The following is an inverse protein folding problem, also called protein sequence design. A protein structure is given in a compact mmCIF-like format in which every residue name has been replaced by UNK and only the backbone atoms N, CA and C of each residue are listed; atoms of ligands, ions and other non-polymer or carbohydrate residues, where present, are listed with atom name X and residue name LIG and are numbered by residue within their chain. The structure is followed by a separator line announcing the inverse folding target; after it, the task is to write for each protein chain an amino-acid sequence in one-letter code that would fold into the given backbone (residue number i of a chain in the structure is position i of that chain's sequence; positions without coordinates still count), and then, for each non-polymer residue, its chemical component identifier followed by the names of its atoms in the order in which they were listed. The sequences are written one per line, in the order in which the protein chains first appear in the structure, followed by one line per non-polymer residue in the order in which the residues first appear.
data_IF_384906298048
#
_entry.id   IF_384906298048
#
_cell.length_a   1.000
_cell.length_b   1.000
_cell.length_c   1.000
_cell.angle_alpha   90.00
_cell.angle_beta   90.00
_cell.angle_gamma   90.00
#
_symmetry.space_group_name_H-M   'P 1'
#
loop_
_entity.id
_entity.type
_entity.pdbx_description
1 polymer ?
#
# COMPACT_ATOMS: atom_id res chain seq x y z
N UNK A 1 36.74 6.97 -22.35
CA UNK A 1 37.37 7.14 -20.51
C UNK A 1 36.42 7.13 -19.95
N UNK A 2 36.10 6.93 -18.99
CA UNK A 2 35.15 6.77 -17.74
C UNK A 2 35.90 7.34 -16.50
N UNK A 3 35.57 8.72 -15.97
CA UNK A 3 36.11 9.32 -14.72
C UNK A 3 34.96 9.28 -13.89
N UNK A 4 35.02 8.28 -12.79
CA UNK A 4 33.92 8.17 -11.62
C UNK A 4 33.61 9.26 -10.76
N UNK A 5 32.67 9.34 -10.51
CA UNK A 5 32.21 10.14 -9.57
C UNK A 5 32.46 9.06 -8.01
N UNK A 6 33.82 9.63 -7.46
CA UNK A 6 33.59 9.29 -5.75
C UNK A 6 32.94 9.93 -5.15
N UNK A 7 31.56 9.20 -4.15
CA UNK A 7 31.15 9.79 -3.13
C UNK A 7 31.99 10.49 -2.27
N UNK A 8 32.14 11.46 -1.70
CA UNK A 8 32.94 12.00 -0.43
C UNK A 8 32.14 10.89 0.79
N UNK A 9 32.81 10.20 1.32
CA UNK A 9 32.68 9.89 2.66
C UNK A 9 32.45 10.89 3.50
N UNK A 10 31.42 11.84 3.87
CA UNK A 10 31.39 12.63 5.15
C UNK A 10 31.47 11.55 6.46
N UNK A 11 32.72 11.51 7.05
CA UNK A 11 33.02 10.94 8.48
C UNK A 11 32.52 11.78 9.48
N UNK A 12 30.76 11.85 10.06
CA UNK A 12 30.62 12.17 10.93
C UNK A 12 31.09 11.17 12.33
N UNK A 13 32.33 11.96 12.93
CA UNK A 13 32.85 11.09 14.35
C UNK A 13 31.53 11.76 15.34
N UNK A 14 30.83 10.79 15.52
CA UNK A 14 30.19 11.33 16.85
C UNK A 14 30.71 9.54 17.67
N UNK A 15 31.30 10.69 18.82
CA UNK A 15 32.33 9.74 19.79
C UNK A 15 30.42 9.42 20.66
N UNK A 16 30.25 8.27 21.05
CA UNK A 16 29.77 7.64 21.81
C UNK A 16 30.26 6.10 22.35
N UNK A 17 31.28 6.57 23.04
CA UNK A 17 31.56 5.06 23.85
C UNK A 17 30.47 4.61 24.55
N UNK A 18 29.67 3.83 24.11
CA UNK A 18 28.66 3.01 25.20
C UNK A 18 28.08 2.14 23.50
N UNK A 19 27.29 1.23 23.37
CA UNK A 19 26.26 0.28 23.08
C UNK A 19 26.19 0.41 21.67
N UNK A 20 27.40 -0.40 20.76
CA UNK A 20 27.57 -0.82 19.54
C UNK A 20 26.87 -2.18 18.82
N UNK A 21 26.49 -2.86 20.32
CA UNK A 21 26.06 -4.12 20.41
C UNK A 21 24.39 -3.99 19.97
N UNK A 22 24.06 -2.64 20.19
CA UNK A 22 22.16 -2.74 20.22
C UNK A 22 22.00 -1.99 19.07
N UNK A 23 22.50 -1.36 18.20
CA UNK A 23 22.12 -0.95 16.63
C UNK A 23 22.56 -1.77 15.65
N UNK A 24 23.62 -3.06 15.80
CA UNK A 24 23.10 -4.23 15.24
C UNK A 24 22.14 -4.89 15.30
N UNK A 25 21.27 -5.20 15.84
CA UNK A 25 20.18 -6.24 16.36
C UNK A 25 18.84 -5.36 15.49
N UNK A 26 19.05 -4.15 15.06
CA UNK A 26 17.73 -3.49 15.13
C UNK A 26 17.90 -3.08 13.24
N UNK A 27 18.76 -3.66 12.97
CA UNK A 27 18.99 -3.46 10.95
C UNK A 27 19.18 -5.12 11.05
N UNK A 28 17.09 -5.62 10.96
CA UNK A 28 17.05 -6.46 9.86
C UNK A 28 17.31 -5.99 8.79
N UNK A 29 18.14 -6.88 7.82
CA UNK A 29 18.74 -6.75 6.33
C UNK A 29 17.29 -7.16 5.86
N UNK A 30 16.43 -6.20 5.55
CA UNK A 30 15.00 -6.08 4.43
C UNK A 30 15.82 -6.52 3.19
N UNK A 31 15.31 -7.21 1.68
CA UNK A 31 16.04 -7.45 1.23
C UNK A 31 15.34 -6.73 -0.01
N UNK A 32 16.45 -5.68 0.03
CA UNK A 32 15.84 -4.23 -1.18
C UNK A 32 15.59 -4.80 -2.76
N UNK A 33 14.44 -4.61 -2.42
CA UNK A 33 13.55 -5.12 -4.37
C UNK A 33 13.15 -3.99 -4.81
N UNK A 34 14.00 -3.90 -6.13
CA UNK A 34 13.89 -2.55 -6.90
C UNK A 34 12.68 -2.55 -7.66
N UNK A 35 11.58 -1.79 -7.96
CA UNK A 35 10.20 -1.97 -7.77
C UNK A 35 10.34 -0.52 -8.75
N UNK A 36 10.17 -0.67 -10.54
CA UNK A 36 10.07 0.29 -11.16
C UNK A 36 8.55 1.37 -11.09
N UNK A 37 8.37 2.44 -10.62
CA UNK A 37 6.73 2.86 -10.85
C UNK A 37 7.33 3.85 -12.15
N UNK A 38 6.16 4.35 -12.46
CA UNK A 38 5.42 5.44 -13.41
C UNK A 38 5.64 6.86 -12.61
N UNK A 39 6.37 8.09 -13.27
CA UNK A 39 6.13 9.39 -13.08
C UNK A 39 4.84 9.34 -12.10
N UNK A 40 3.79 9.35 -12.96
CA UNK A 40 2.35 8.96 -12.78
C UNK A 40 2.07 9.03 -10.91
N UNK A 41 2.07 7.41 -10.94
CA UNK A 41 2.06 6.49 -9.65
C UNK A 41 3.19 7.21 -8.82
N UNK A 42 4.03 7.87 -8.83
CA UNK A 42 4.78 8.26 -7.45
C UNK A 42 4.40 9.79 -7.49
N UNK A 43 4.14 10.88 -7.98
CA UNK A 43 3.11 11.82 -7.89
C UNK A 43 2.13 11.95 -7.10
N UNK A 44 1.34 11.00 -7.21
CA UNK A 44 -0.01 10.45 -6.43
C UNK A 44 0.32 9.65 -5.31
N UNK A 45 1.73 9.01 -4.92
CA UNK A 45 2.01 8.69 -3.78
C UNK A 45 2.85 9.51 -2.66
N UNK A 46 3.44 10.31 -3.40
CA UNK A 46 4.18 11.82 -2.81
C UNK A 46 2.80 12.64 -2.14
N UNK A 47 2.11 12.93 -3.25
CA UNK A 47 1.00 13.93 -2.98
C UNK A 47 -0.03 13.24 -1.73
N UNK A 48 -0.19 11.81 -1.68
CA UNK A 48 -0.60 10.79 -0.50
C UNK A 48 0.79 11.08 0.77
N UNK A 49 1.89 11.36 0.37
CA UNK A 49 2.41 11.29 1.81
C UNK A 49 2.31 12.41 2.41
N UNK A 50 2.00 13.27 1.70
CA UNK A 50 1.57 15.03 2.19
C UNK A 50 0.63 14.78 3.09
N UNK A 51 -0.43 14.73 2.76
CA UNK A 51 -2.14 14.29 3.48
C UNK A 51 -1.85 13.80 4.75
N UNK A 52 -1.09 12.49 4.23
CA UNK A 52 -0.81 11.50 5.48
C UNK A 52 0.03 11.80 6.44
N UNK A 53 0.66 13.02 6.63
CA UNK A 53 1.83 13.90 7.66
C UNK A 53 1.23 14.83 8.33
N UNK A 54 0.09 15.66 7.45
CA UNK A 54 -0.97 16.78 8.11
C UNK A 54 -1.80 15.57 9.17
N UNK A 55 -2.39 14.73 8.78
CA UNK A 55 -3.46 14.12 9.53
C UNK A 55 -2.17 13.26 10.30
N UNK A 56 -1.13 12.87 10.58
CA UNK A 56 -0.97 12.43 11.72
C UNK A 56 0.71 13.04 12.66
N UNK A 57 0.59 14.06 12.33
CA UNK A 57 1.19 15.58 12.47
C UNK A 57 2.76 15.09 12.81
N UNK A 58 3.70 14.01 11.85
CA UNK A 58 4.48 13.81 12.11
C UNK A 58 5.43 13.56 10.56
N UNK A 59 6.46 13.60 10.04
CA UNK A 59 7.23 13.34 8.88
C UNK A 59 6.93 12.02 9.08
N UNK A 60 6.44 11.76 7.37
CA UNK A 60 5.83 10.17 7.20
C UNK A 60 7.05 10.12 5.96
N UNK A 61 7.56 8.88 5.98
CA UNK A 61 8.45 8.61 4.63
C UNK A 61 7.16 7.49 3.53
N UNK A 62 7.82 7.33 2.57
CA UNK A 62 7.20 6.74 1.78
C UNK A 62 6.88 5.00 2.12
N UNK A 63 7.61 4.32 2.75
CA UNK A 63 7.32 3.00 3.38
C UNK A 63 6.37 2.86 4.62
N UNK A 64 6.24 4.21 5.54
CA UNK A 64 4.78 4.45 6.18
C UNK A 64 3.92 4.84 5.13
N UNK A 65 3.57 5.16 4.19
CA UNK A 65 2.65 5.66 3.80
C UNK A 65 1.98 4.10 2.44
N UNK A 66 3.16 3.57 2.34
CA UNK A 66 3.08 2.51 1.93
C UNK A 66 2.02 0.93 2.98
N UNK A 67 2.62 1.24 3.55
CA UNK A 67 2.22 0.64 5.23
C UNK A 67 0.71 0.50 5.23
N UNK A 68 0.89 2.23 5.45
CA UNK A 68 -0.68 2.60 5.69
C UNK A 68 -1.95 2.04 4.76
N UNK A 69 -1.08 2.08 3.18
CA UNK A 69 -2.19 1.78 2.54
C UNK A 69 -2.37 0.75 1.95
N UNK A 70 -1.27 -0.40 2.77
CA UNK A 70 -1.61 -2.24 2.46
C UNK A 70 -2.47 -2.24 3.67
N UNK A 71 -2.27 -1.79 4.46
CA UNK A 71 -2.91 -2.05 5.97
C UNK A 71 -4.29 -1.71 5.58
N UNK A 72 -4.91 -1.02 4.66
CA UNK A 72 -6.65 -0.67 4.49
C UNK A 72 -6.91 -1.69 3.02
N UNK A 73 -5.57 -1.73 2.44
CA UNK A 73 -6.16 -2.97 1.16
C UNK A 73 -6.32 -4.58 1.89
N UNK A 74 -5.76 -4.52 2.86
CA UNK A 74 -5.78 -6.13 3.78
C UNK A 74 -7.11 -5.59 4.48
N UNK A 75 -7.91 -4.84 5.16
CA UNK A 75 -9.23 -4.12 6.01
C UNK A 75 -10.24 -4.33 5.34
N UNK A 76 -10.38 -3.77 3.99
CA UNK A 76 -11.69 -3.88 2.82
C UNK A 76 -12.40 -5.20 2.83
N UNK A 77 -13.82 -5.26 4.11
CA UNK A 77 -14.32 -6.19 4.01
C UNK A 77 -15.33 -5.91 2.80
N UNK A 78 -15.86 -7.32 2.76
CA UNK A 78 -17.21 -7.45 1.74
C UNK A 78 -18.09 -6.36 1.72
N UNK A 79 -18.40 -6.04 3.18
CA UNK A 79 -19.49 -5.07 4.05
C UNK A 79 -19.00 -3.68 3.46
N UNK A 80 -17.69 -2.88 3.34
CA UNK A 80 -17.38 -1.74 2.71
C UNK A 80 -17.51 -1.18 1.56
N UNK A 81 -17.90 -2.73 0.48
CA UNK A 81 -18.60 -2.21 -0.66
C UNK A 81 -20.03 -2.44 -0.87
N UNK A 82 -20.88 -2.87 0.33
CA UNK A 82 -22.31 -2.82 0.59
C UNK A 82 -22.76 -1.26 -0.01
N UNK A 83 -23.31 -0.90 -1.28
CA UNK A 83 -24.00 0.28 -1.97
C UNK A 83 -23.11 0.95 -2.70
N UNK A 84 -21.57 0.27 -2.89
CA UNK A 84 -21.23 0.76 -4.33
C UNK A 84 -21.30 0.37 -5.28
N UNK A 85 -22.21 -0.63 -5.56
CA UNK A 85 -22.53 -1.41 -6.59
C UNK A 85 -23.89 -0.51 -7.14
N UNK A 86 -23.90 0.26 -8.02
CA UNK A 86 -25.10 1.10 -8.94
C UNK A 86 -25.70 0.10 -9.90
N UNK A 87 -26.52 -0.83 -9.29
CA UNK A 87 -27.61 -1.87 -10.31
C UNK A 87 -28.51 -0.99 -11.43
N UNK A 88 -28.26 -1.16 -12.22
CA UNK A 88 -29.26 -0.41 -13.34
C UNK A 88 -30.89 -1.66 -13.51
N UNK A 89 -31.75 -1.11 -13.74
CA UNK A 89 -33.00 -1.86 -13.42
C UNK A 89 -33.32 -2.98 -14.65
N UNK A 90 -32.84 -2.83 -15.70
CA UNK A 90 -32.16 -4.35 -16.34
C UNK A 90 -31.48 -5.31 -16.10
N UNK A 91 -30.11 -4.70 -15.32
CA UNK A 91 -29.34 -5.73 -14.73
C UNK A 91 -30.15 -6.36 -13.52
N UNK A 92 -30.96 -5.64 -12.96
CA UNK A 92 -31.82 -6.23 -12.00
C UNK A 92 -32.54 -7.49 -12.43
N UNK A 93 -33.06 -6.95 -13.59
CA UNK A 93 -34.50 -8.03 -14.17
C UNK A 93 -33.52 -9.52 -14.62
N UNK A 94 -32.56 -9.31 -15.47
CA UNK A 94 -31.45 -10.37 -16.07
C UNK A 94 -31.42 -10.99 -14.66
N UNK A 95 -30.52 -10.33 -13.20
CA UNK A 95 -30.27 -11.21 -12.54
C UNK A 95 -31.36 -12.01 -11.62
N UNK A 96 -32.88 -11.33 -12.02
CA UNK A 96 -33.76 -11.82 -10.74
C UNK A 96 -34.17 -13.02 -12.00
N UNK A 97 -34.38 -13.08 -12.74
CA UNK A 97 -34.59 -13.97 -14.26
C UNK A 97 -33.78 -15.79 -13.83
N UNK A 98 -32.62 -15.55 -13.96
CA UNK A 98 -31.20 -16.20 -13.63
C UNK A 98 -31.26 -16.93 -12.37
N UNK A 99 -31.65 -16.23 -11.36
CA UNK A 99 -32.07 -16.45 -10.07
C UNK A 99 -33.31 -17.59 -9.79
N UNK A 100 -34.46 -17.42 -10.74
CA UNK A 100 -35.30 -17.78 -10.53
C UNK A 100 -35.69 -19.04 -11.23
N UNK A 101 -34.79 -19.35 -12.48
CA UNK A 101 -34.50 -20.56 -13.30
C UNK A 101 -34.19 -21.43 -12.24
N UNK A 102 -32.42 -20.83 -11.39
CA UNK A 102 -31.89 -21.68 -11.03
C UNK A 102 -32.52 -22.25 -9.52
N UNK A 103 -33.27 -21.31 -8.96
CA UNK A 103 -34.29 -21.74 -7.57
C UNK A 103 -35.22 -22.81 -8.07
N UNK A 104 -36.23 -22.83 -9.39
CA UNK A 104 -36.90 -23.73 -9.74
C UNK A 104 -36.35 -25.44 -9.95
N UNK A 105 -35.16 -25.43 -10.68
CA UNK A 105 -34.88 -26.80 -10.55
C UNK A 105 -34.28 -27.16 -9.48
N UNK A 106 -34.28 -26.42 -8.14
CA UNK A 106 -33.49 -26.76 -6.87
C UNK A 106 -34.62 -27.12 -6.20
N UNK A 107 -35.96 -26.66 -6.64
CA UNK A 107 -36.97 -27.09 -5.98
C UNK A 107 -37.86 -28.79 -6.12
N UNK A 108 -36.70 -28.83 -7.49
CA UNK A 108 -37.31 -30.23 -8.23
C UNK A 108 -36.64 -31.61 -7.85
N UNK A 109 -35.16 -31.15 -7.10
CA UNK A 109 -34.44 -32.15 -6.37
C UNK A 109 -35.18 -32.63 -4.63
#
# INVERSE_FOLDING_TARGET
MNHGYTPALYTMKILCKGNINIIEEKMKMEETKTIKISPKIYAELHAFTGLLSERLKRRVSIDDALEDLLSHAHRNKPSDFAGAWVMSDKEEEEIKESLKELWETWKRD
#
